data_IF_294187241401
#
_entry.id   IF_294187241401
#
_cell.length_a   1.000
_cell.length_b   1.000
_cell.length_c   1.000
_cell.angle_alpha   90.00
_cell.angle_beta   90.00
_cell.angle_gamma   90.00
#
_symmetry.space_group_name_H-M   'P 1'
#
loop_
_entity.id
_entity.type
_entity.pdbx_description
1 polymer ?
#
# COMPACT_ATOMS: atom_id res chain seq x y z
N UNK A 1 41.69 -15.80 72.91
CA UNK A 1 40.80 -16.72 71.72
C UNK A 1 41.09 -15.82 70.81
N UNK A 2 41.35 -16.08 69.74
CA UNK A 2 41.59 -15.03 68.49
C UNK A 2 40.24 -15.79 67.35
N UNK A 3 39.46 -14.73 67.14
CA UNK A 3 38.25 -15.29 65.62
C UNK A 3 38.65 -14.49 64.58
N UNK A 4 39.17 -14.92 63.54
CA UNK A 4 39.04 -14.27 62.36
C UNK A 4 37.78 -14.34 61.56
N UNK A 5 38.20 -13.55 61.11
CA UNK A 5 36.88 -12.69 59.88
C UNK A 5 37.72 -12.82 58.37
N UNK A 6 36.72 -13.87 57.25
CA UNK A 6 36.98 -13.83 56.11
C UNK A 6 36.85 -12.86 55.61
N UNK A 7 36.68 -12.40 54.80
CA UNK A 7 36.13 -11.26 53.44
C UNK A 7 35.39 -12.69 52.51
N UNK A 8 34.40 -11.79 51.88
CA UNK A 8 33.80 -12.76 50.93
C UNK A 8 33.90 -11.98 49.57
N UNK A 9 35.32 -12.38 48.62
CA UNK A 9 35.72 -12.16 47.54
C UNK A 9 34.38 -12.81 46.36
N UNK A 10 33.55 -11.74 45.67
CA UNK A 10 33.10 -11.81 44.36
C UNK A 10 32.64 -10.93 43.63
N UNK A 11 33.12 -10.72 42.61
CA UNK A 11 33.11 -9.79 41.90
C UNK A 11 31.99 -10.08 40.68
N UNK A 12 30.41 -9.81 40.88
CA UNK A 12 29.78 -10.19 40.29
C UNK A 12 29.87 -9.50 38.62
N UNK A 13 30.15 -10.05 37.63
CA UNK A 13 30.28 -9.74 36.47
C UNK A 13 28.57 -9.21 36.06
N UNK A 14 29.01 -7.94 35.99
CA UNK A 14 27.40 -7.55 35.03
C UNK A 14 27.43 -8.75 33.37
N UNK A 15 26.61 -8.82 33.41
CA UNK A 15 26.17 -9.90 32.69
C UNK A 15 25.51 -8.43 30.90
N UNK A 16 26.38 -8.73 29.76
CA UNK A 16 26.20 -8.46 28.77
C UNK A 16 25.03 -8.44 28.65
N UNK A 17 23.96 -7.38 27.53
CA UNK A 17 23.36 -8.02 27.32
C UNK A 17 22.81 -9.27 25.91
N UNK A 18 22.75 -10.28 25.80
CA UNK A 18 22.86 -11.13 24.80
C UNK A 18 22.22 -10.10 23.32
N UNK A 19 23.20 -10.35 22.46
CA UNK A 19 22.56 -10.68 21.18
C UNK A 19 21.35 -10.91 20.86
N UNK A 20 20.11 -10.72 20.52
CA UNK A 20 18.97 -11.23 20.28
C UNK A 20 18.82 -12.19 19.06
N UNK A 21 19.25 -13.66 18.89
CA UNK A 21 18.71 -14.42 18.03
C UNK A 21 17.79 -13.65 16.90
N UNK A 22 17.77 -12.90 16.22
CA UNK A 22 17.03 -12.68 15.27
C UNK A 22 16.43 -13.85 14.57
N UNK A 23 15.38 -14.45 14.39
CA UNK A 23 15.10 -14.88 13.57
C UNK A 23 14.74 -14.59 11.98
N UNK A 24 15.09 -15.53 10.79
CA UNK A 24 15.19 -14.68 9.78
C UNK A 24 14.04 -13.85 9.16
N UNK A 25 13.10 -14.39 9.52
CA UNK A 25 11.29 -13.27 9.28
C UNK A 25 11.28 -12.49 9.69
N UNK A 26 11.57 -11.82 11.26
CA UNK A 26 11.59 -10.93 12.08
C UNK A 26 12.85 -9.78 11.71
N UNK A 27 14.00 -10.08 11.01
CA UNK A 27 14.66 -9.26 10.53
C UNK A 27 14.42 -8.61 9.26
N UNK A 28 13.54 -9.19 8.87
CA UNK A 28 13.46 -9.14 7.13
C UNK A 28 11.79 -8.02 7.10
N UNK A 29 11.28 -8.26 7.96
CA UNK A 29 9.75 -7.79 8.80
C UNK A 29 10.06 -6.60 8.93
N UNK A 30 11.13 -6.26 10.77
CA UNK A 30 11.64 -5.31 10.96
C UNK A 30 12.42 -4.35 9.65
N UNK A 31 13.01 -4.74 8.91
CA UNK A 31 13.67 -3.89 7.85
C UNK A 31 12.69 -3.30 7.08
N UNK A 32 11.85 -4.33 6.21
CA UNK A 32 10.45 -3.61 5.57
C UNK A 32 9.82 -2.59 6.23
N UNK A 33 9.57 -2.21 7.76
CA UNK A 33 8.92 -1.87 8.55
C UNK A 33 9.39 -0.31 8.64
N UNK A 34 11.08 0.01 9.19
CA UNK A 34 11.72 0.72 9.20
C UNK A 34 11.97 1.14 7.46
N UNK A 35 12.17 0.41 6.39
CA UNK A 35 11.94 1.25 5.52
C UNK A 35 11.24 2.29 4.98
N UNK A 36 9.64 1.51 5.24
CA UNK A 36 8.44 2.20 5.23
C UNK A 36 8.73 3.65 5.56
N UNK A 37 9.14 3.99 6.81
CA UNK A 37 9.10 4.97 7.36
C UNK A 37 10.26 6.00 7.22
N UNK A 38 11.18 5.39 7.08
CA UNK A 38 12.51 5.80 6.01
C UNK A 38 11.72 6.70 4.45
N UNK A 39 11.55 6.02 3.76
CA UNK A 39 11.20 6.58 2.58
C UNK A 39 10.04 7.82 2.70
N UNK A 40 8.74 7.77 3.83
CA UNK A 40 8.04 8.61 4.11
C UNK A 40 8.51 9.87 4.45
N UNK A 41 9.63 10.16 5.47
CA UNK A 41 10.76 10.77 5.75
C UNK A 41 11.70 11.92 4.77
N UNK A 42 12.27 11.01 4.16
CA UNK A 42 13.54 10.86 3.19
C UNK A 42 13.24 10.66 1.76
N UNK A 43 12.52 10.35 1.11
CA UNK A 43 11.78 9.66 -0.33
C UNK A 43 13.50 8.38 -0.61
N UNK A 44 12.63 8.33 -1.45
CA UNK A 44 13.25 7.07 -1.97
C UNK A 44 14.36 7.35 -2.78
N UNK A 45 15.19 8.31 -3.29
CA UNK A 45 16.65 8.69 -3.91
C UNK A 45 17.46 8.88 -2.87
N UNK A 46 17.11 9.59 -1.35
CA UNK A 46 17.96 9.30 -0.35
C UNK A 46 17.64 8.00 0.41
N UNK A 47 17.15 6.93 0.04
CA UNK A 47 17.39 5.56 0.91
C UNK A 47 18.55 5.15 0.42
N UNK A 48 19.32 4.03 1.62
CA UNK A 48 20.02 3.40 1.83
C UNK A 48 19.85 2.13 2.71
N UNK A 49 20.13 1.10 1.92
CA UNK A 49 20.21 -0.49 2.93
C UNK A 49 21.37 -0.27 4.13
N UNK A 50 22.59 0.35 3.76
CA UNK A 50 23.75 0.26 5.05
C UNK A 50 23.03 1.63 6.25
N UNK A 51 21.96 2.63 5.91
CA UNK A 51 21.42 3.24 6.68
C UNK A 51 20.64 2.46 7.41
N UNK A 52 19.66 1.92 6.79
CA UNK A 52 18.80 0.89 7.34
C UNK A 52 19.19 0.27 8.53
N UNK A 53 20.46 -0.52 8.13
CA UNK A 53 21.11 -1.65 9.05
C UNK A 53 21.60 -0.92 9.91
N UNK A 54 22.17 0.62 10.37
CA UNK A 54 22.34 1.01 11.06
C UNK A 54 21.02 1.53 12.37
N UNK A 55 19.90 1.81 11.29
CA UNK A 55 18.81 1.99 12.25
C UNK A 55 18.05 0.99 13.03
N UNK A 56 18.10 -0.76 12.08
CA UNK A 56 17.56 -1.78 12.51
C UNK A 56 18.74 -2.23 13.68
N UNK A 57 19.80 -1.79 14.01
CA UNK A 57 21.10 -1.76 15.50
C UNK A 57 21.77 -3.33 14.21
N UNK A 58 21.49 -3.17 13.56
CA UNK A 58 22.53 -4.70 12.40
C UNK A 58 23.37 -4.48 11.93
N UNK A 59 24.49 -5.62 11.64
CA UNK A 59 25.67 -5.63 10.83
C UNK A 59 25.32 -4.85 9.80
N UNK A 60 25.81 -3.92 8.68
CA UNK A 60 26.00 -3.17 7.57
C UNK A 60 26.14 -4.46 6.85
N UNK A 61 26.37 -5.81 6.62
CA UNK A 61 25.64 -6.43 5.73
C UNK A 61 24.36 -7.32 5.54
N UNK A 62 23.54 -7.53 6.88
CA UNK A 62 22.43 -7.78 7.13
C UNK A 62 21.35 -8.08 6.22
N UNK A 63 21.12 -6.59 5.81
CA UNK A 63 19.77 -6.48 4.92
C UNK A 63 20.24 -7.10 3.27
N UNK A 64 21.84 -6.67 3.31
CA UNK A 64 21.92 -7.91 1.58
C UNK A 64 21.65 -9.28 1.76
N UNK A 65 21.41 -10.16 3.14
CA UNK A 65 21.21 -11.22 3.29
C UNK A 65 19.88 -11.59 2.33
N UNK A 66 18.45 -10.62 2.76
CA UNK A 66 17.53 -10.63 2.52
C UNK A 66 16.87 -9.58 1.03
N UNK A 67 17.75 -8.17 0.56
CA UNK A 67 17.42 -7.72 -0.29
C UNK A 67 18.82 -7.33 -1.25
N UNK A 68 19.28 -7.87 -1.83
CA UNK A 68 20.12 -7.70 -3.34
C UNK A 68 20.42 -6.16 -3.18
N UNK A 69 19.49 -5.43 -3.09
CA UNK A 69 19.55 -4.28 -3.64
C UNK A 69 18.15 -2.91 -2.99
N UNK A 70 18.38 -1.93 -3.28
CA UNK A 70 17.59 -1.00 -2.73
C UNK A 70 16.11 -1.46 -3.36
N UNK A 71 16.35 -1.94 -4.77
CA UNK A 71 14.58 -1.60 -5.74
C UNK A 71 14.51 -3.17 -5.36
N UNK A 72 15.06 -3.89 -4.97
CA UNK A 72 14.66 -5.33 -4.51
C UNK A 72 13.90 -5.20 -3.03
N UNK A 73 14.26 -4.19 -2.09
CA UNK A 73 13.61 -4.24 -0.95
C UNK A 73 12.45 -3.39 -1.69
N UNK A 74 12.20 -2.47 -2.40
CA UNK A 74 11.65 -1.74 -2.67
C UNK A 74 10.08 -2.52 -3.43
N UNK A 75 10.56 -3.03 -4.31
CA UNK A 75 9.81 -4.47 -4.73
C UNK A 75 9.02 -5.11 -3.73
N UNK A 76 9.65 -5.52 -2.81
CA UNK A 76 9.02 -6.72 -1.97
C UNK A 76 8.04 -5.58 -1.50
N UNK A 77 8.49 -4.30 -1.01
CA UNK A 77 6.99 -3.81 0.06
C UNK A 77 5.85 -3.16 -0.96
N UNK A 78 6.50 -3.67 -2.33
CA UNK A 78 4.93 -2.88 -3.46
C UNK A 78 4.36 -4.38 -3.24
N UNK A 79 5.19 -5.57 -3.42
CA UNK A 79 4.50 -7.26 -3.48
C UNK A 79 3.70 -7.58 -1.94
N UNK A 80 4.12 -6.57 -1.12
CA UNK A 80 3.02 -6.91 0.34
C UNK A 80 2.01 -5.36 0.14
N UNK A 81 2.27 -4.40 -0.59
CA UNK A 81 0.91 -3.86 -0.91
C UNK A 81 -0.27 -3.99 -1.50
N UNK A 82 0.86 -4.76 -2.66
CA UNK A 82 -0.50 -5.50 -3.36
C UNK A 82 -1.52 -6.71 -3.11
N UNK A 83 -0.60 -7.24 -1.80
CA UNK A 83 -1.60 -8.26 -0.97
C UNK A 83 -2.21 -8.38 -0.31
N UNK A 84 -2.17 -7.28 0.62
CA UNK A 84 -3.03 -6.26 1.45
C UNK A 84 -3.64 -5.33 1.10
N UNK A 85 -3.74 -4.89 -0.39
CA UNK A 85 -5.02 -4.93 -1.07
C UNK A 85 -5.91 -5.42 -1.92
N UNK A 86 -5.59 -6.55 -2.23
CA UNK A 86 -6.12 -7.73 -2.75
C UNK A 86 -7.10 -8.10 -1.37
N UNK A 87 -6.10 -8.44 -0.38
CA UNK A 87 -7.08 -9.02 0.48
C UNK A 87 -8.30 -8.06 1.26
N UNK A 88 -7.98 -6.75 1.17
CA UNK A 88 -9.16 -5.75 1.38
C UNK A 88 -10.29 -5.95 0.51
N UNK A 89 -9.57 -5.84 -0.73
CA UNK A 89 -10.87 -5.69 -1.48
C UNK A 89 -11.57 -7.09 -1.83
N UNK A 90 -10.75 -7.97 -1.38
CA UNK A 90 -11.37 -9.52 -1.22
C UNK A 90 -12.24 -9.75 -0.28
N UNK A 91 -12.58 -9.12 1.18
CA UNK A 91 -13.26 -9.07 2.44
C UNK A 91 -14.69 -8.33 1.70
N UNK A 92 -14.22 -7.64 1.00
CA UNK A 92 -15.87 -6.18 0.76
C UNK A 92 -16.52 -7.10 -0.53
N UNK A 93 -15.51 -7.44 -1.70
CA UNK A 93 -16.20 -8.29 -2.96
C UNK A 93 -17.00 -9.42 -2.35
N UNK A 94 -16.75 -10.34 -0.85
CA UNK A 94 -17.51 -11.23 -0.62
C UNK A 94 -18.22 -11.28 0.16
N UNK A 95 -18.68 -9.74 0.95
CA UNK A 95 -19.56 -9.51 1.72
C UNK A 95 -21.42 -10.04 1.10
N UNK A 96 -22.03 -9.79 1.98
CA UNK A 96 -23.63 -10.34 1.56
C UNK A 96 -24.40 -9.35 1.31
N UNK A 97 -23.83 -8.32 0.78
CA UNK A 97 -24.26 -6.87 0.39
C UNK A 97 -25.06 -7.32 -1.71
N UNK A 98 -25.92 -6.16 -1.76
CA UNK A 98 -25.84 -6.38 -2.97
C UNK A 98 -24.22 -5.76 -4.20
N UNK A 99 -24.48 -6.33 -5.09
CA UNK A 99 -23.45 -6.29 -6.06
C UNK A 99 -22.74 -4.75 -6.28
N UNK A 100 -23.90 -4.07 -6.37
CA UNK A 100 -23.35 -2.47 -6.26
C UNK A 100 -22.66 -1.50 -5.21
N UNK A 101 -23.68 -2.31 -3.75
CA UNK A 101 -22.69 -1.72 -2.27
C UNK A 101 -21.84 -2.46 -2.56
N UNK A 102 -21.33 -3.58 -3.04
CA UNK A 102 -19.61 -4.06 -3.19
C UNK A 102 -18.73 -3.43 -3.83
N UNK A 103 -19.30 -3.19 -5.28
CA UNK A 103 -18.60 -2.18 -5.95
C UNK A 103 -18.46 -1.48 -5.45
N UNK A 104 -19.49 -0.65 -4.79
CA UNK A 104 -18.45 1.19 -4.12
C UNK A 104 -17.72 0.34 -2.96
N UNK A 105 -18.02 -0.40 -2.13
CA UNK A 105 -17.18 -0.37 -0.77
C UNK A 105 -15.74 -0.88 -1.35
N UNK A 106 -15.87 -1.81 -2.41
CA UNK A 106 -13.96 -1.77 -2.93
C UNK A 106 -13.63 -0.65 -3.62
N UNK A 107 -14.34 0.51 -4.27
CA UNK A 107 -13.83 1.44 -4.54
C UNK A 107 -13.24 2.31 -3.28
N UNK A 108 -14.13 2.17 -2.31
CA UNK A 108 -14.05 3.13 -1.08
C UNK A 108 -12.52 2.38 -0.93
N UNK A 109 -12.55 1.35 -0.63
CA UNK A 109 -11.50 0.50 0.35
C UNK A 109 -10.25 0.52 -0.50
N UNK A 110 -9.93 0.34 -2.01
CA UNK A 110 -8.84 0.99 -2.74
C UNK A 110 -8.13 2.44 -2.26
N UNK A 111 -8.98 3.57 -2.36
CA UNK A 111 -8.77 4.87 -1.94
C UNK A 111 -8.64 5.07 -0.35
N UNK A 112 -9.23 3.83 0.57
CA UNK A 112 -8.70 4.35 1.75
C UNK A 112 -7.38 3.45 1.97
N UNK A 113 -7.30 2.71 1.39
CA UNK A 113 -5.76 1.66 1.24
C UNK A 113 -4.49 2.63 0.80
N UNK A 114 -4.81 3.74 -0.19
CA UNK A 114 -4.12 4.40 -1.00
C UNK A 114 -3.56 5.58 0.29
N UNK A 115 -4.55 6.14 1.22
CA UNK A 115 -4.14 7.18 2.11
C UNK A 115 -3.73 6.42 3.77
N UNK A 116 -4.27 5.54 3.87
CA UNK A 116 -3.19 4.41 4.45
C UNK A 116 -1.65 4.07 4.08
N UNK A 117 -1.70 3.77 3.08
CA UNK A 117 -0.17 3.42 3.03
C UNK A 117 0.43 4.19 1.14
N UNK A 118 0.59 5.69 2.21
CA UNK A 118 0.87 6.37 0.82
C UNK A 118 2.14 6.12 0.67
N UNK A 119 3.18 5.64 1.02
CA UNK A 119 4.37 5.33 0.75
C UNK A 119 4.62 3.78 -0.23
N UNK A 120 3.57 2.78 0.50
CA UNK A 120 3.73 1.52 0.16
C UNK A 120 2.62 1.67 -1.88
N UNK A 121 2.08 2.70 -1.76
CA UNK A 121 1.36 2.68 -2.87
C UNK A 121 2.14 3.92 -3.80
N UNK A 122 2.80 4.45 -3.78
CA UNK A 122 3.79 5.15 -4.33
C UNK A 122 4.61 4.34 -5.30
N UNK A 123 5.44 3.09 -3.90
CA UNK A 123 6.35 1.98 -4.87
C UNK A 123 5.19 1.23 -5.89
N UNK A 124 3.93 0.71 -5.42
CA UNK A 124 3.01 -0.16 -6.66
C UNK A 124 3.47 0.46 -7.90
N UNK A 125 2.65 1.96 -7.86
CA UNK A 125 2.03 2.59 -8.62
C UNK A 125 3.51 3.54 -9.42
N UNK A 126 4.24 4.00 -8.80
CA UNK A 126 5.16 4.98 -9.09
C UNK A 126 6.70 3.97 -10.33
N UNK A 127 6.88 5.19 -10.97
CA UNK A 127 8.29 4.68 -11.93
C UNK A 127 9.02 3.94 -11.25
N UNK A 128 9.20 4.00 -10.01
CA UNK A 128 11.01 3.79 -9.49
C UNK A 128 11.27 2.48 -9.80
N UNK A 129 10.16 1.15 -10.24
CA UNK A 129 10.51 -0.06 -9.95
C UNK A 129 10.60 -0.89 -11.33
N UNK A 130 10.43 0.22 -12.27
CA UNK A 130 10.33 0.15 -14.00
C UNK A 130 9.38 -1.36 -14.26
N UNK A 131 9.63 -2.08 -14.96
CA UNK A 131 9.78 -3.57 -15.30
C UNK A 131 9.09 -4.59 -14.28
N UNK A 132 7.86 -4.70 -13.46
CA UNK A 132 7.65 -5.73 -12.50
C UNK A 132 8.32 -7.34 -12.84
N UNK A 133 8.25 -7.47 -14.27
CA UNK A 133 8.89 -9.17 -14.50
C UNK A 133 10.75 -9.24 -13.73
N UNK A 134 11.06 -7.87 -13.73
CA UNK A 134 12.40 -7.90 -13.04
C UNK A 134 12.83 -8.50 -11.76
N UNK A 135 10.88 -8.48 -11.02
CA UNK A 135 11.16 -8.77 -9.69
C UNK A 135 10.14 -9.82 -9.24
N UNK A 136 10.50 -11.07 -8.87
CA UNK A 136 10.35 -12.35 -8.20
C UNK A 136 8.95 -11.93 -7.65
N UNK A 137 7.45 -11.95 -8.04
CA UNK A 137 6.11 -12.37 -7.35
C UNK A 137 5.94 -11.10 -7.58
N UNK A 138 6.17 -9.57 -8.05
CA UNK A 138 5.99 -8.76 -8.13
C UNK A 138 4.63 -8.35 -8.98
N UNK A 139 4.91 -9.30 -10.35
CA UNK A 139 4.12 -9.44 -10.95
C UNK A 139 2.47 -10.06 -10.84
N UNK A 140 3.16 -10.52 -10.35
CA UNK A 140 1.88 -12.16 -9.57
C UNK A 140 1.22 -11.27 -8.68
N UNK A 141 1.34 -10.70 -7.60
CA UNK A 141 0.86 -9.94 -6.66
C UNK A 141 -0.15 -8.53 -7.33
N UNK A 142 0.76 -7.66 -8.06
CA UNK A 142 -0.15 -6.69 -8.95
C UNK A 142 -1.57 -7.60 -9.56
N UNK A 143 -1.37 -8.63 -10.63
CA UNK A 143 -2.08 -8.70 -11.16
C UNK A 143 -3.20 -9.33 -10.33
N UNK A 144 -2.77 -10.33 -8.69
CA UNK A 144 -4.02 -10.94 -7.94
C UNK A 144 -4.54 -9.73 -7.09
N UNK A 145 -4.07 -8.20 -7.33
CA UNK A 145 -4.86 -7.06 -6.77
C UNK A 145 -5.66 -6.98 -7.69
N UNK A 146 -5.87 -7.11 -8.67
CA UNK A 146 -6.29 -6.65 -10.22
C UNK A 146 -7.74 -7.72 -10.51
N UNK A 147 -7.18 -9.16 -10.09
CA UNK A 147 -8.16 -10.20 -10.03
C UNK A 147 -9.62 -10.15 -9.18
N UNK A 148 -9.23 -9.53 -7.93
CA UNK A 148 -10.04 -8.80 -7.20
C UNK A 148 -11.42 -8.23 -7.23
N UNK A 149 -11.09 -6.98 -8.18
CA UNK A 149 -12.16 -6.42 -8.58
C UNK A 149 -12.45 -7.06 -9.84
N UNK A 150 -11.81 -7.71 -10.79
CA UNK A 150 -12.31 -8.19 -11.93
C UNK A 150 -13.30 -9.15 -11.64
N UNK A 151 -13.55 -10.29 -10.72
CA UNK A 151 -14.23 -10.81 -10.32
C UNK A 151 -15.41 -10.41 -10.10
N UNK A 152 -15.67 -9.08 -9.20
CA UNK A 152 -16.82 -8.43 -9.23
C UNK A 152 -17.33 -7.81 -10.21
N UNK A 153 -16.29 -7.54 -11.07
CA UNK A 153 -17.00 -6.94 -12.10
C UNK A 153 -17.54 -7.59 -12.90
N UNK A 154 -17.37 -8.95 -13.37
CA UNK A 154 -17.75 -9.81 -13.64
C UNK A 154 -19.39 -10.14 -13.70
N UNK A 155 -19.25 -10.13 -11.96
CA UNK A 155 -20.92 -10.46 -11.48
C UNK A 155 -22.10 -9.12 -11.55
N UNK A 156 -21.01 -7.92 -11.62
CA UNK A 156 -21.65 -6.82 -12.21
C UNK A 156 -22.23 -6.71 -13.78
N UNK A 157 -21.73 -6.96 -14.37
CA UNK A 157 -21.67 -7.26 -15.85
C UNK A 157 -22.92 -8.28 -16.00
N UNK A 158 -22.85 -9.55 -15.50
CA UNK A 158 -24.08 -10.10 -15.16
C UNK A 158 -25.15 -10.09 -15.00
N UNK A 159 -25.36 -9.37 -13.31
CA UNK A 159 -26.02 -9.55 -12.40
C UNK A 159 -27.00 -8.18 -13.75
N UNK A 160 -26.21 -6.83 -14.09
CA UNK A 160 -27.48 -6.03 -14.84
C UNK A 160 -27.41 -5.92 -16.17
N UNK A 161 -26.83 -7.32 -16.71
CA UNK A 161 -27.10 -7.70 -18.19
C UNK A 161 -26.50 -6.39 -19.07
N UNK A 162 -25.12 -6.03 -18.53
CA UNK A 162 -24.83 -4.85 -19.48
C UNK A 162 -23.96 -5.72 -20.33
N UNK A 163 -24.55 -4.91 -21.84
CA UNK A 163 -23.61 -5.20 -23.21
C UNK A 163 -22.01 -4.58 -23.32
N UNK A 164 -21.03 -4.40 -22.14
CA UNK A 164 -19.95 -3.73 -22.11
C UNK A 164 -19.27 -5.21 -21.88
N UNK A 165 -18.07 -4.89 -22.15
CA UNK A 165 -16.76 -5.49 -21.93
C UNK A 165 -16.32 -5.73 -20.50
N UNK A 166 -16.25 -6.70 -19.93
CA UNK A 166 -16.03 -5.87 -18.18
C UNK A 166 -14.36 -5.72 -18.27
N UNK A 167 -13.47 -6.27 -19.21
CA UNK A 167 -12.28 -5.56 -18.90
C UNK A 167 -12.41 -4.26 -19.47
N UNK A 168 -12.93 -3.77 -20.41
CA UNK A 168 -12.89 -2.62 -20.13
C UNK A 168 -13.62 -1.41 -19.19
N UNK A 169 -14.39 -1.97 -18.70
CA UNK A 169 -15.45 -1.46 -17.97
C UNK A 169 -14.48 -1.59 -16.44
N UNK A 170 -14.01 -2.84 -16.23
CA UNK A 170 -12.52 -2.63 -15.20
C UNK A 170 -11.50 -1.41 -15.02
N UNK A 171 -11.32 -1.40 -16.33
CA UNK A 171 -10.18 -0.33 -17.26
C UNK A 171 -10.66 1.06 -16.72
N UNK A 172 -11.86 1.47 -16.70
CA UNK A 172 -12.69 2.81 -17.08
C UNK A 172 -12.59 3.07 -14.85
N UNK A 173 -13.17 2.11 -14.61
CA UNK A 173 -13.33 2.36 -12.65
C UNK A 173 -11.87 2.14 -12.00
N UNK A 174 -11.36 1.10 -12.82
CA UNK A 174 -9.38 1.40 -12.03
C UNK A 174 -8.89 2.82 -12.21
N UNK A 175 -9.12 3.22 -13.60
CA UNK A 175 -8.33 4.51 -13.86
C UNK A 175 -8.96 5.60 -13.26
N UNK A 176 -10.50 5.73 -12.58
CA UNK A 176 -11.15 6.97 -11.99
C UNK A 176 -10.74 6.46 -10.47
N UNK A 177 -10.46 5.19 -10.12
CA UNK A 177 -10.48 5.57 -8.62
C UNK A 177 -9.09 5.78 -8.08
N UNK A 178 -7.83 5.14 -9.33
CA UNK A 178 -6.30 5.43 -9.51
C UNK A 178 -6.27 6.97 -9.17
N UNK A 179 -7.09 7.90 -10.35
CA UNK A 179 -6.83 9.10 -10.39
C UNK A 179 -7.28 9.50 -9.19
N UNK A 180 -8.32 9.57 -8.51
CA UNK A 180 -9.10 10.12 -7.37
C UNK A 180 -7.87 10.21 -6.14
N UNK A 181 -7.74 8.55 -5.92
CA UNK A 181 -6.53 8.32 -5.05
C UNK A 181 -5.34 9.11 -5.01
N UNK A 182 -4.37 9.21 -6.54
CA UNK A 182 -3.37 9.81 -6.66
C UNK A 182 -3.61 11.39 -6.52
N UNK A 183 -4.71 11.87 -6.55
CA UNK A 183 -5.05 13.40 -6.63
C UNK A 183 -4.96 13.62 -5.09
N UNK A 184 -5.86 12.87 -4.53
CA UNK A 184 -5.71 12.72 -3.12
C UNK A 184 -4.07 12.83 -2.23
N UNK A 185 -3.90 12.05 -2.80
CA UNK A 185 -2.27 12.25 -1.99
C UNK A 185 -1.72 13.04 -2.41
N UNK A 186 -1.48 13.65 -3.53
CA UNK A 186 -0.62 15.03 -4.16
C UNK A 186 -0.56 15.69 -3.07
N UNK A 187 -2.79 16.21 -3.27
CA UNK A 187 -3.13 17.53 -2.53
C UNK A 187 -2.44 17.49 -0.94
N UNK A 188 -2.57 16.43 -0.22
CA UNK A 188 -1.92 16.15 0.93
C UNK A 188 -0.89 16.62 1.11
N UNK A 189 0.21 15.96 0.42
CA UNK A 189 1.60 16.05 0.69
C UNK A 189 1.69 17.90 0.23
N UNK A 190 1.01 18.32 -0.60
CA UNK A 190 1.31 19.80 -0.68
C UNK A 190 1.37 20.42 0.29
N UNK A 191 -0.05 20.25 0.88
CA UNK A 191 -1.06 20.79 2.31
C UNK A 191 0.29 20.91 3.59
N UNK A 192 0.96 19.65 3.64
CA UNK A 192 1.24 19.55 4.78
C UNK A 192 2.82 19.93 4.19
N UNK A 193 3.27 20.64 3.32
CA UNK A 193 4.87 21.42 2.88
C UNK A 193 4.33 22.62 2.81
N UNK A 194 3.09 23.08 3.09
CA UNK A 194 2.64 24.64 3.08
C UNK A 194 3.35 25.85 2.14
N UNK A 195 3.45 25.06 0.81
CA UNK A 195 4.18 25.42 -0.22
C UNK A 195 3.54 25.83 -1.38
N UNK A 196 1.92 25.33 -1.27
CA UNK A 196 1.18 25.40 -2.19
C UNK A 196 -0.34 25.98 -1.64
N UNK A 197 -0.69 27.46 -1.70
CA UNK A 197 -2.56 27.80 -1.34
C UNK A 197 -3.12 26.72 -1.49
N UNK A 198 -3.90 26.12 -0.63
CA UNK A 198 -5.10 25.74 -1.10
C UNK A 198 -6.43 26.33 -1.85
N UNK A 199 -5.79 27.40 -2.76
CA UNK A 199 -6.78 28.56 -3.26
C UNK A 199 -6.65 27.70 -4.87
N UNK A 200 -5.84 27.28 -5.39
CA UNK A 200 -5.75 26.63 -6.77
C UNK A 200 -7.19 25.46 -6.98
N UNK A 201 -7.58 25.92 -8.07
CA UNK A 201 -9.23 25.51 -8.46
C UNK A 201 -8.86 23.81 -8.75
N UNK A 202 -8.07 23.40 -9.34
CA UNK A 202 -8.03 21.88 -9.09
C UNK A 202 -7.57 21.11 -7.79
N UNK A 203 -6.81 21.94 -6.73
CA UNK A 203 -7.10 21.48 -5.13
C UNK A 203 -8.36 21.66 -4.67
N UNK A 204 -9.24 22.61 -4.94
CA UNK A 204 -10.53 22.86 -4.69
C UNK A 204 -11.25 22.26 -5.07
N UNK A 205 -11.21 21.71 -6.24
CA UNK A 205 -12.04 20.73 -7.05
C UNK A 205 -11.94 19.44 -6.40
N UNK A 206 -10.65 18.58 -6.05
CA UNK A 206 -10.61 17.93 -5.39
C UNK A 206 -10.93 17.99 -3.71
N UNK A 207 -11.18 18.62 -2.84
CA UNK A 207 -11.69 18.63 -1.58
C UNK A 207 -13.66 18.60 -1.71
N UNK A 208 -13.42 19.60 -3.25
CA UNK A 208 -15.04 19.56 -3.09
C UNK A 208 -15.75 17.81 -3.22
N UNK A 209 -15.17 17.18 -4.36
CA UNK A 209 -15.25 15.98 -4.57
C UNK A 209 -15.07 15.58 -3.41
N UNK A 210 -14.31 15.55 -2.45
CA UNK A 210 -14.10 14.47 -1.37
C UNK A 210 -14.74 14.52 -0.26
N UNK A 211 -15.23 16.09 -0.22
CA UNK A 211 -16.25 16.06 1.17
C UNK A 211 -17.36 14.93 1.43
N UNK A 212 -18.22 14.33 0.42
CA UNK A 212 -18.97 13.15 0.33
C UNK A 212 -18.65 12.26 -0.88
N UNK A 213 -16.92 11.40 -0.76
CA UNK A 213 -16.85 10.70 -1.64
C UNK A 213 -17.08 9.55 -1.92
N UNK A 214 -18.37 9.25 -1.05
CA UNK A 214 -19.06 7.66 -1.04
C UNK A 214 -20.19 8.37 -2.52
N UNK A 215 -20.54 9.30 -1.92
CA UNK A 215 -21.99 9.73 -2.74
C UNK A 215 -21.23 10.02 -3.77
N UNK A 216 -20.28 10.87 -3.91
CA UNK A 216 -19.79 10.98 -5.44
C UNK A 216 -18.77 10.15 -6.62
N UNK A 217 -18.36 8.96 -5.30
CA UNK A 217 -18.51 7.46 -6.42
C UNK A 217 -19.39 6.98 -6.74
N UNK A 218 -20.56 7.24 -6.06
CA UNK A 218 -21.40 6.35 -6.24
C UNK A 218 -22.47 6.85 -7.57
N UNK A 219 -22.35 8.44 -8.14
CA UNK A 219 -22.88 9.09 -8.80
C UNK A 219 -21.77 8.55 -10.06
N UNK A 220 -20.65 8.86 -9.83
CA UNK A 220 -19.84 7.84 -11.06
C UNK A 220 -20.07 6.97 -11.61
N UNK A 221 -19.81 5.89 -10.46
CA UNK A 221 -20.43 4.26 -11.06
C UNK A 221 -21.20 4.26 -11.40
N UNK A 222 -22.72 4.79 -10.83
CA UNK A 222 -23.94 4.79 -11.49
C UNK A 222 -24.30 5.16 -12.53
N UNK A 223 -23.26 5.94 -13.20
CA UNK A 223 -22.91 6.88 -14.63
C UNK A 223 -22.28 6.10 -15.51
N UNK A 224 -21.57 5.60 -15.15
CA UNK A 224 -20.61 4.29 -15.77
C UNK A 224 -21.64 2.87 -16.53
N UNK A 225 -22.29 2.89 -15.30
CA UNK A 225 -23.43 1.23 -15.19
C UNK A 225 -24.42 1.30 -15.85
N UNK A 226 -25.42 3.05 -15.97
CA UNK A 226 -26.58 3.53 -16.41
C UNK A 226 -26.13 3.47 -17.89
N UNK A 227 -25.20 4.12 -18.49
CA UNK A 227 -25.44 4.57 -19.57
C UNK A 227 -24.80 3.25 -21.15
N UNK A 228 -24.52 2.04 -20.50
CA UNK A 228 -24.85 0.56 -20.82
C UNK A 228 -26.12 0.18 -21.17
N UNK A 229 -27.62 0.79 -20.71
CA UNK A 229 -29.09 0.32 -20.65
C UNK A 229 -29.37 1.14 -22.05
N UNK A 230 -28.45 2.26 -22.10
CA UNK A 230 -29.22 3.16 -23.22
C UNK A 230 -29.00 2.93 -24.77
N UNK A 231 -27.59 2.02 -25.24
CA UNK A 231 -27.21 1.68 -26.55
C UNK A 231 -27.71 0.67 -27.34
N UNK A 232 -28.66 0.04 -27.00
CA UNK A 232 -29.63 -1.23 -27.10
C UNK A 232 -30.64 -0.93 -28.04
N UNK A 233 -30.84 0.29 -27.99
CA UNK A 233 -31.85 0.67 -28.85
C UNK A 233 -31.51 0.94 -30.20
N UNK A 234 -31.58 0.09 -31.29
CA UNK A 234 -31.54 0.72 -32.49
C UNK A 234 -32.55 1.91 -33.23
#
# INVERSE_FOLDING_TARGET
MTSSISAPTSADKASEPSKGTYHHGELRELLMGLALARIAIDGTEKFSLRALAREANVSATAPFRHFTNKHALFAALATEGFQQLAERVNVVAQSSESVDQRLLAAAMTYIEFAEDNPVAYQLMFGAILGDFSEFEGLGAAASGAYEALDKLLVEVVEAKQLQFDELVLGGLIWSAIHGIASLRLNVAQQDASKKTPLELRPSQAIFAMTEDLEANLKIMIDGLLGQSSQSANP
#
